data_IF_505478869044
#
_entry.id   IF_505478869044
#
_cell.length_a   1.000
_cell.length_b   1.000
_cell.length_c   1.000
_cell.angle_alpha   90.00
_cell.angle_beta   90.00
_cell.angle_gamma   90.00
#
_symmetry.space_group_name_H-M   'P 1'
#
loop_
_entity.id
_entity.type
_entity.pdbx_description
1 polymer ?
#
# COMPACT_ATOMS: atom_id res chain seq x y z
N UNK A 1 13.23 -21.20 7.54
CA UNK A 1 14.25 -21.09 6.25
C UNK A 1 15.74 -21.21 6.63
N UNK A 2 16.44 -22.13 5.79
CA UNK A 2 17.54 -23.12 5.64
C UNK A 2 18.74 -22.66 6.70
N UNK A 3 19.16 -21.33 6.09
CA UNK A 3 20.45 -20.36 5.93
C UNK A 3 20.30 -19.70 7.23
N UNK A 4 19.29 -19.08 8.10
CA UNK A 4 18.69 -18.89 9.10
C UNK A 4 18.80 -19.83 10.55
N UNK A 5 18.78 -21.62 10.20
CA UNK A 5 18.95 -22.26 10.66
C UNK A 5 20.20 -22.78 11.15
N UNK A 6 21.18 -22.40 9.87
CA UNK A 6 22.56 -23.08 10.08
C UNK A 6 23.23 -22.08 10.93
N UNK A 7 22.51 -20.58 10.92
CA UNK A 7 23.49 -19.48 11.08
C UNK A 7 22.86 -19.48 12.57
N UNK A 8 22.06 -19.87 12.73
CA UNK A 8 21.13 -19.42 14.05
C UNK A 8 20.89 -17.51 13.93
N UNK A 9 20.99 -16.94 13.19
CA UNK A 9 20.79 -15.45 12.99
C UNK A 9 19.16 -15.08 13.13
N UNK A 10 19.08 -13.68 13.05
CA UNK A 10 17.43 -13.42 13.63
C UNK A 10 17.75 -12.75 11.93
N UNK A 11 16.69 -12.41 11.23
CA UNK A 11 16.06 -12.31 9.75
C UNK A 11 15.08 -11.68 9.77
N UNK A 12 15.36 -10.22 9.01
CA UNK A 12 13.79 -9.82 8.12
C UNK A 12 13.84 -9.90 7.03
N UNK A 13 12.88 -10.54 6.75
CA UNK A 13 12.65 -10.66 5.35
C UNK A 13 11.44 -9.54 4.36
N UNK A 14 11.78 -8.69 4.10
CA UNK A 14 10.88 -7.91 3.29
C UNK A 14 10.28 -8.48 1.80
N UNK A 15 9.27 -9.04 1.30
CA UNK A 15 8.08 -9.41 0.26
C UNK A 15 6.64 -8.44 0.03
N UNK A 16 6.73 -8.93 -1.18
CA UNK A 16 5.56 -8.45 -1.71
C UNK A 16 4.68 -9.94 -2.41
N UNK A 17 5.35 -11.09 -1.64
CA UNK A 17 4.38 -12.71 -2.21
C UNK A 17 3.84 -13.08 -1.08
N UNK A 18 2.80 -13.30 -1.00
CA UNK A 18 1.91 -13.62 0.49
C UNK A 18 2.49 -14.99 1.20
N UNK A 19 2.56 -15.86 -0.38
CA UNK A 19 2.82 -17.10 0.08
C UNK A 19 4.27 -17.65 0.66
N UNK A 20 5.45 -16.43 0.04
CA UNK A 20 6.94 -16.55 0.72
C UNK A 20 6.89 -16.00 2.42
N UNK A 21 5.77 -14.75 2.67
CA UNK A 21 6.00 -14.31 3.80
C UNK A 21 5.30 -15.68 4.85
N UNK A 22 4.38 -16.47 4.40
CA UNK A 22 3.57 -17.48 5.05
C UNK A 22 4.92 -18.96 5.79
N UNK A 23 5.75 -18.90 4.05
CA UNK A 23 6.24 -20.17 4.51
C UNK A 23 7.52 -19.76 4.62
N UNK A 24 8.31 -19.00 4.96
CA UNK A 24 9.62 -18.78 5.19
C UNK A 24 9.33 -18.03 6.87
N UNK A 25 8.56 -17.00 7.03
CA UNK A 25 8.87 -16.27 8.49
C UNK A 25 7.72 -17.13 9.93
N UNK A 26 8.06 -16.81 10.73
CA UNK A 26 7.71 -17.25 12.41
C UNK A 26 6.30 -16.13 12.22
N UNK A 27 6.54 -15.58 12.30
CA UNK A 27 5.82 -13.73 12.04
C UNK A 27 5.67 -12.74 10.63
N UNK A 28 4.28 -12.72 10.40
CA UNK A 28 4.50 -12.00 9.37
C UNK A 28 4.11 -10.44 10.49
N UNK A 29 5.07 -9.14 9.43
CA UNK A 29 4.39 -7.65 9.94
C UNK A 29 3.69 -6.81 8.78
N UNK A 30 2.72 -6.89 8.76
CA UNK A 30 1.48 -6.69 7.66
C UNK A 30 1.66 -4.97 8.00
N UNK A 31 1.99 -3.98 6.86
CA UNK A 31 2.44 -2.49 7.00
C UNK A 31 0.68 -1.55 6.38
N UNK A 32 0.74 -0.52 6.96
CA UNK A 32 -0.54 0.20 6.29
C UNK A 32 0.57 0.93 5.35
N UNK A 33 -0.64 1.57 4.12
CA UNK A 33 0.43 2.08 2.82
C UNK A 33 0.20 3.41 2.76
N UNK A 34 1.35 4.17 2.15
CA UNK A 34 1.90 5.31 1.73
C UNK A 34 3.38 5.59 3.38
N UNK A 35 4.04 7.12 2.92
CA UNK A 35 5.32 7.54 3.38
C UNK A 35 5.02 7.29 5.18
N UNK A 36 3.97 7.14 5.56
CA UNK A 36 3.89 6.98 6.68
C UNK A 36 3.16 6.21 7.74
N UNK A 37 3.53 4.68 6.64
CA UNK A 37 3.09 3.47 6.85
C UNK A 37 3.73 3.23 8.26
N UNK A 38 2.73 2.34 9.42
CA UNK A 38 3.32 1.31 10.56
C UNK A 38 2.84 0.13 10.13
N UNK A 39 3.02 -0.39 11.19
CA UNK A 39 2.60 -1.83 11.38
C UNK A 39 1.01 -1.97 12.01
N UNK A 40 0.23 -2.41 11.05
CA UNK A 40 -1.20 -2.43 10.84
C UNK A 40 -1.20 -3.86 11.88
N UNK A 41 -0.88 -4.99 11.22
CA UNK A 41 -1.27 -6.21 12.29
C UNK A 41 -0.21 -6.70 11.74
N UNK A 42 0.07 -7.79 13.02
CA UNK A 42 0.76 -8.91 13.37
C UNK A 42 0.58 -10.51 13.39
N UNK A 43 0.65 -11.03 11.63
CA UNK A 43 0.14 -12.93 12.07
C UNK A 43 1.51 -13.37 12.58
N UNK A 44 0.84 -14.71 13.41
CA UNK A 44 1.99 -15.36 13.98
C UNK A 44 1.47 -16.46 12.85
N UNK A 45 2.50 -16.89 12.56
CA UNK A 45 2.05 -18.30 11.23
C UNK A 45 2.91 -19.53 12.32
N UNK A 46 1.82 -20.04 12.96
CA UNK A 46 1.90 -21.43 13.73
C UNK A 46 1.92 -22.43 12.78
N UNK A 47 2.79 -23.01 11.70
CA UNK A 47 2.99 -24.13 10.56
C UNK A 47 4.46 -24.59 11.49
N UNK A 48 4.48 -26.28 11.56
CA UNK A 48 5.45 -26.70 11.63
C UNK A 48 6.76 -26.64 10.99
N UNK A 49 8.33 -27.00 11.36
CA UNK A 49 9.20 -26.90 10.31
C UNK A 49 9.44 -28.07 9.90
N UNK A 50 9.93 -28.75 8.74
CA UNK A 50 10.31 -27.81 8.09
C UNK A 50 9.34 -27.85 6.60
N UNK A 51 9.27 -26.41 5.88
CA UNK A 51 7.45 -26.29 5.61
C UNK A 51 7.86 -26.36 4.17
N UNK A 52 7.17 -27.28 3.28
CA UNK A 52 7.20 -27.33 2.13
C UNK A 52 5.91 -27.07 1.36
N UNK A 53 5.98 -25.80 0.14
CA UNK A 53 4.92 -25.44 -0.82
C UNK A 53 4.09 -26.39 -1.35
N UNK A 54 4.72 -27.41 -1.63
CA UNK A 54 3.53 -28.48 -2.02
C UNK A 54 3.00 -28.84 -0.65
N UNK A 55 3.27 -29.34 -0.21
CA UNK A 55 2.55 -30.21 0.85
C UNK A 55 1.64 -29.13 1.96
N UNK A 56 2.19 -28.04 2.11
CA UNK A 56 1.16 -27.02 2.64
C UNK A 56 0.03 -26.39 1.73
N UNK A 57 0.36 -26.63 0.06
CA UNK A 57 -1.06 -26.35 -0.56
C UNK A 57 -2.11 -26.56 -0.09
N UNK A 58 -2.39 -28.01 0.62
CA UNK A 58 -3.70 -28.97 0.60
C UNK A 58 -3.49 -28.52 2.47
N UNK A 59 -3.07 -27.88 3.23
CA UNK A 59 -3.34 -27.66 4.22
C UNK A 59 -4.63 -26.45 4.82
N UNK A 60 -5.46 -26.60 5.33
CA UNK A 60 -6.00 -25.65 5.86
C UNK A 60 -6.06 -24.24 6.98
N UNK A 61 -4.90 -24.64 7.59
CA UNK A 61 -4.10 -23.35 8.40
C UNK A 61 -3.81 -22.17 7.22
N UNK A 62 -2.89 -23.20 6.19
CA UNK A 62 -1.75 -22.20 5.37
C UNK A 62 -2.65 -21.78 4.51
N UNK A 63 -3.94 -21.86 4.06
CA UNK A 63 -4.71 -20.92 3.21
C UNK A 63 -5.83 -20.24 4.72
N UNK A 64 -6.18 -20.37 5.35
CA UNK A 64 -6.69 -19.48 6.29
C UNK A 64 -5.59 -18.06 6.45
N UNK A 65 -4.48 -18.55 6.63
CA UNK A 65 -3.36 -17.79 7.10
C UNK A 65 -3.28 -16.52 5.52
N UNK A 66 -2.98 -17.34 4.85
CA UNK A 66 -2.60 -16.87 3.51
C UNK A 66 -4.24 -15.23 3.45
N UNK A 67 -5.33 -16.67 3.81
CA UNK A 67 -6.80 -15.37 3.12
C UNK A 67 -6.57 -13.89 5.04
N UNK A 68 -6.26 -14.27 5.21
CA UNK A 68 -5.88 -13.24 6.40
C UNK A 68 -5.20 -12.23 5.93
N UNK A 69 -3.91 -12.76 5.28
CA UNK A 69 -2.91 -11.31 4.96
C UNK A 69 -3.66 -10.70 3.64
N UNK A 70 -4.41 -11.82 2.58
CA UNK A 70 -4.51 -11.20 1.78
C UNK A 70 -5.73 -10.05 1.89
N UNK A 71 -6.56 -10.61 3.24
CA UNK A 71 -7.99 -9.50 3.60
C UNK A 71 -7.70 -8.44 4.14
N UNK A 72 -6.27 -8.11 5.00
CA UNK A 72 -5.75 -6.92 5.87
C UNK A 72 -5.38 -6.29 4.25
N UNK A 73 -4.57 -6.57 3.10
CA UNK A 73 -4.13 -6.59 1.79
C UNK A 73 -4.91 -5.42 1.48
N UNK A 74 -6.07 -5.72 0.96
CA UNK A 74 -7.62 -5.78 0.27
C UNK A 74 -8.30 -4.42 0.95
N UNK A 75 -8.65 -4.92 2.24
CA UNK A 75 -9.24 -3.74 2.94
C UNK A 75 -8.67 -2.48 3.04
N UNK A 76 -7.03 -2.30 3.09
CA UNK A 76 -6.36 -1.65 3.27
C UNK A 76 -6.12 -0.73 1.84
N UNK A 77 -6.11 -1.51 0.39
CA UNK A 77 -6.18 -0.79 -0.72
C UNK A 77 -7.60 -0.40 -0.83
N UNK A 78 -8.96 -0.65 -0.47
CA UNK A 78 -10.26 -0.12 -0.55
C UNK A 78 -10.19 1.05 0.19
N UNK A 79 -9.46 0.84 1.61
CA UNK A 79 -9.76 2.60 2.41
C UNK A 79 -8.76 3.46 1.38
N UNK A 80 -7.79 3.18 1.04
CA UNK A 80 -6.72 4.31 0.50
C UNK A 80 -7.37 4.58 -0.98
N UNK A 81 -8.24 3.40 -1.49
CA UNK A 81 -9.20 4.07 -2.33
C UNK A 81 -10.01 4.90 -2.24
N UNK A 82 -10.33 4.86 -0.86
CA UNK A 82 -11.64 5.82 -0.25
C UNK A 82 -10.70 7.49 -0.29
N UNK A 83 -9.47 7.11 0.35
CA UNK A 83 -8.76 8.46 0.79
C UNK A 83 -8.39 9.22 -1.13
N UNK A 84 -9.86 9.15 -1.58
CA UNK A 84 -9.59 10.78 -3.14
C UNK A 84 -8.20 11.73 -1.69
N UNK A 85 -7.10 11.47 -1.67
CA UNK A 85 -6.20 12.46 -0.85
C UNK A 85 -6.32 13.67 -2.30
N UNK A 86 -6.90 14.40 -2.11
CA UNK A 86 -6.94 15.79 -2.83
C UNK A 86 -5.71 16.73 -3.11
N UNK A 87 -5.13 16.39 -3.77
CA UNK A 87 -3.42 16.13 -3.85
C UNK A 87 -3.49 18.02 -4.22
N UNK A 88 -2.79 18.56 -2.74
CA UNK A 88 -2.26 20.16 -3.01
C UNK A 88 -1.41 20.13 -4.59
N UNK A 89 -1.93 21.14 -5.46
CA UNK A 89 -1.29 21.67 -6.43
C UNK A 89 -1.49 22.86 -6.51
N UNK A 90 -0.45 23.83 -6.42
CA UNK A 90 -0.33 24.73 -6.73
C UNK A 90 0.15 25.49 -8.25
N UNK A 91 -0.49 26.36 -8.44
CA UNK A 91 -0.17 27.00 -10.23
C UNK A 91 -0.17 28.29 -10.16
N UNK A 92 1.43 28.27 -10.54
CA UNK A 92 2.13 29.41 -10.29
C UNK A 92 1.76 30.37 -12.23
N UNK A 93 1.43 31.07 -12.18
CA UNK A 93 0.89 31.88 -13.23
C UNK A 93 -0.24 32.70 -13.87
N UNK A 94 -0.23 33.57 -14.55
CA UNK A 94 -1.07 34.65 -14.81
C UNK A 94 -1.90 34.39 -16.54
N UNK A 95 -3.12 34.47 -16.70
CA UNK A 95 -4.13 34.23 -18.03
C UNK A 95 -4.13 32.97 -18.68
N UNK A 96 -4.46 32.46 -19.69
CA UNK A 96 -5.49 31.85 -19.98
C UNK A 96 -5.10 30.60 -20.47
N UNK A 97 -3.70 30.24 -20.21
CA UNK A 97 -2.68 28.92 -20.30
C UNK A 97 -3.11 28.23 -18.54
N UNK A 98 -3.25 29.02 -17.48
CA UNK A 98 -2.79 28.51 -16.07
C UNK A 98 -4.83 28.11 -16.38
N UNK A 99 -5.63 28.92 -16.91
CA UNK A 99 -7.35 28.48 -16.71
C UNK A 99 -7.46 27.29 -17.58
N UNK A 100 -7.01 27.44 -18.58
CA UNK A 100 -7.32 26.13 -19.71
C UNK A 100 -6.64 24.39 -18.68
N UNK A 101 -5.60 24.60 -18.12
CA UNK A 101 -5.39 23.75 -17.58
C UNK A 101 -5.44 23.33 -16.13
N UNK A 102 -6.10 24.32 -15.25
CA UNK A 102 -7.29 24.16 -14.60
C UNK A 102 -8.78 23.57 -14.61
N UNK A 103 -9.21 23.91 -15.56
CA UNK A 103 -10.48 23.46 -16.37
C UNK A 103 -10.09 22.01 -16.74
N UNK A 104 -8.82 21.86 -17.48
CA UNK A 104 -8.48 20.59 -18.09
C UNK A 104 -8.48 19.83 -17.04
N UNK A 105 -7.90 19.66 -15.63
CA UNK A 105 -7.66 18.74 -14.87
C UNK A 105 -8.78 18.37 -13.73
N UNK A 106 -9.76 19.67 -14.22
CA UNK A 106 -11.05 19.28 -13.31
C UNK A 106 -11.66 18.53 -14.28
N UNK A 107 -11.89 18.50 -15.34
CA UNK A 107 -13.01 17.69 -16.51
C UNK A 107 -11.98 16.25 -16.31
N UNK A 108 -10.71 16.06 -16.22
CA UNK A 108 -10.41 14.52 -16.22
C UNK A 108 -9.93 13.84 -15.26
N UNK A 109 -9.66 14.84 -14.06
CA UNK A 109 -10.26 14.34 -12.87
C UNK A 109 -10.49 14.81 -11.93
N UNK A 110 -11.87 14.78 -11.64
CA UNK A 110 -13.08 15.76 -10.26
C UNK A 110 -12.50 14.94 -9.68
N UNK A 111 -12.15 16.26 -8.25
CA UNK A 111 -12.06 15.82 -6.84
C UNK A 111 -10.42 15.13 -6.95
N UNK A 112 -9.39 15.38 -7.42
CA UNK A 112 -8.17 14.56 -7.26
C UNK A 112 -7.37 15.88 -7.09
N UNK A 113 -7.55 17.00 -7.25
CA UNK A 113 -6.54 18.26 -6.55
C UNK A 113 -7.53 19.42 -6.14
N UNK A 114 -6.50 20.00 -5.04
CA UNK A 114 -7.01 20.69 -4.48
C UNK A 114 -6.13 22.27 -5.28
N UNK A 115 -6.50 22.65 -5.82
CA UNK A 115 -5.76 23.34 -6.79
C UNK A 115 -5.98 25.11 -5.96
N UNK A 116 -4.78 25.90 -5.82
CA UNK A 116 -4.18 27.09 -5.41
C UNK A 116 -3.70 27.50 -6.52
N UNK A 117 -4.04 28.64 -7.23
CA UNK A 117 -3.46 29.71 -8.31
C UNK A 117 -2.91 31.01 -7.57
N UNK A 118 -1.76 31.08 -7.88
CA UNK A 118 -0.95 32.19 -7.38
C UNK A 118 -0.55 32.74 -8.97
N UNK A 119 -1.03 33.82 -8.68
CA UNK A 119 -1.25 35.03 -10.13
C UNK A 119 -2.37 36.15 -9.83
N UNK A 120 -2.13 37.69 -9.93
CA UNK A 120 -2.66 38.77 -9.53
C UNK A 120 -3.82 38.74 -10.70
N UNK A 121 -4.81 38.34 -10.27
CA UNK A 121 -6.17 38.76 -11.62
C UNK A 121 -6.76 39.82 -10.56
N UNK A 122 -6.52 40.92 -11.40
CA UNK A 122 -7.95 42.01 -11.45
C UNK A 122 -8.96 41.28 -11.91
N UNK A 123 -10.21 41.22 -11.26
CA UNK A 123 -11.72 41.40 -11.38
C UNK A 123 -11.79 41.99 -12.66
N UNK A 124 -12.26 42.04 -13.80
CA UNK A 124 -13.02 42.73 -14.97
C UNK A 124 -13.61 43.57 -13.98
N UNK A 125 -13.79 45.43 -14.19
CA UNK A 125 -15.13 46.02 -13.51
C UNK A 125 -16.83 45.45 -14.28
#
# INVERSE_FOLDING_TARGET
MKIQQELNTTIVLITHDVDEAVLLSDRVLMMTNGPAATVGEILRVDLPRPRNRVQLAEESRYHHMRQQILHFLYEKTAESGLRSTTMRLVIIGNGLAATRLIESLTDRAPGRYAITVIGDEQMPA
#
